data_IF_600715109124
#
_entry.id   IF_600715109124
#
_cell.length_a   1.000
_cell.length_b   1.000
_cell.length_c   1.000
_cell.angle_alpha   90.00
_cell.angle_beta   90.00
_cell.angle_gamma   90.00
#
_symmetry.space_group_name_H-M   'P 1'
#
loop_
_entity.id
_entity.type
_entity.pdbx_description
1 polymer ?
#
# COMPACT_ATOMS: atom_id res chain seq x y z
N UNK A 1 -35.38 27.31 -2.99
CA UNK A 1 -34.13 27.20 -2.60
C UNK A 1 -33.74 26.95 -1.06
N UNK A 2 -33.64 25.98 -0.43
CA UNK A 2 -33.78 25.17 0.68
C UNK A 2 -32.09 25.79 1.33
N UNK A 3 -31.80 26.64 1.73
CA UNK A 3 -30.18 26.97 2.19
C UNK A 3 -30.24 25.64 3.55
N UNK A 4 -29.20 25.09 3.43
CA UNK A 4 -28.85 24.01 3.70
C UNK A 4 -28.59 24.61 5.72
N UNK A 5 -29.07 23.53 6.81
CA UNK A 5 -28.60 24.33 7.93
C UNK A 5 -26.81 24.16 8.35
N UNK A 6 -26.24 25.20 8.66
CA UNK A 6 -25.12 25.42 8.74
C UNK A 6 -24.02 24.73 9.23
N UNK A 7 -24.69 23.93 10.18
CA UNK A 7 -24.04 22.68 11.27
C UNK A 7 -24.05 21.57 9.78
N UNK A 8 -25.04 21.22 9.37
CA UNK A 8 -25.32 20.42 7.77
C UNK A 8 -23.99 20.47 7.23
N UNK A 9 -23.65 21.69 6.77
CA UNK A 9 -22.68 21.91 5.61
C UNK A 9 -21.52 21.42 6.45
N UNK A 10 -20.95 21.80 7.34
CA UNK A 10 -19.53 21.72 8.44
C UNK A 10 -19.71 20.13 8.42
N UNK A 11 -20.50 19.41 8.46
CA UNK A 11 -20.97 17.55 8.49
C UNK A 11 -20.36 17.30 6.55
N UNK A 12 -20.95 17.90 6.05
CA UNK A 12 -20.85 17.56 4.56
C UNK A 12 -19.17 17.87 4.37
N UNK A 13 -18.91 18.60 4.61
CA UNK A 13 -17.30 19.64 4.13
C UNK A 13 -16.69 18.28 4.55
N UNK A 14 -16.89 18.00 6.04
CA UNK A 14 -16.04 17.25 6.71
C UNK A 14 -16.16 15.68 6.56
N UNK A 15 -17.09 14.90 5.96
CA UNK A 15 -17.18 13.87 5.65
C UNK A 15 -16.43 13.83 3.91
N UNK A 16 -16.85 14.57 3.41
CA UNK A 16 -16.05 14.72 1.92
C UNK A 16 -14.49 15.10 1.87
N UNK A 17 -13.92 15.68 3.08
CA UNK A 17 -12.55 15.60 2.97
C UNK A 17 -11.67 14.64 3.69
N UNK A 18 -12.29 14.25 4.90
CA UNK A 18 -11.71 13.38 5.43
C UNK A 18 -12.19 11.59 4.66
N UNK A 19 -13.07 11.44 4.22
CA UNK A 19 -13.06 10.21 3.25
C UNK A 19 -11.89 10.02 2.51
N UNK A 20 -12.04 11.65 1.49
CA UNK A 20 -11.08 11.68 0.58
C UNK A 20 -9.46 11.55 1.01
N UNK A 21 -8.99 12.06 2.47
CA UNK A 21 -7.89 11.91 3.05
C UNK A 21 -7.73 10.34 3.22
N UNK A 22 -8.38 9.45 3.84
CA UNK A 22 -8.46 8.25 3.93
C UNK A 22 -8.38 7.12 2.82
N UNK A 23 -9.32 7.55 1.41
CA UNK A 23 -8.98 6.71 0.47
C UNK A 23 -7.53 7.32 -0.26
N UNK A 24 -7.03 8.50 -0.04
CA UNK A 24 -5.90 8.82 -0.31
C UNK A 24 -4.51 8.08 0.51
N UNK A 25 -4.63 7.88 1.59
CA UNK A 25 -3.73 7.31 2.57
C UNK A 25 -3.38 5.85 1.85
N UNK A 26 -5.02 4.88 1.58
CA UNK A 26 -5.39 3.81 1.29
C UNK A 26 -4.54 3.26 0.04
N UNK A 27 -4.91 4.60 -0.97
CA UNK A 27 -4.16 4.19 -2.14
C UNK A 27 -3.00 4.45 -2.07
N UNK A 28 -2.43 5.17 -1.19
CA UNK A 28 -0.64 5.27 -1.56
C UNK A 28 -0.12 4.54 -1.58
N UNK A 29 -0.72 3.32 -0.10
CA UNK A 29 -0.35 1.97 0.06
C UNK A 29 -0.08 1.24 -1.39
N UNK A 30 -1.21 1.37 -2.64
CA UNK A 30 -1.32 0.67 -2.96
C UNK A 30 -0.86 0.73 -4.67
N UNK A 31 -0.46 1.90 -4.80
CA UNK A 31 0.19 2.34 -6.01
C UNK A 31 0.92 3.95 -5.69
N UNK A 32 2.33 3.74 -5.86
CA UNK A 32 2.99 5.37 -6.48
C UNK A 32 2.87 5.88 -8.00
N UNK A 33 2.88 7.01 -7.72
CA UNK A 33 2.92 7.81 -9.33
C UNK A 33 3.16 8.72 -8.67
N UNK A 34 4.90 9.11 -9.69
CA UNK A 34 5.65 10.36 -9.10
C UNK A 34 5.26 11.58 -8.82
N UNK A 35 4.10 12.08 -9.91
CA UNK A 35 3.48 13.13 -9.33
C UNK A 35 2.56 13.24 -9.15
N UNK A 36 1.79 12.23 -8.05
CA UNK A 36 0.27 12.43 -7.29
C UNK A 36 0.89 13.05 -5.60
N UNK A 37 2.13 13.00 -5.22
CA UNK A 37 2.08 13.05 -4.06
C UNK A 37 2.26 14.56 -4.08
N UNK A 38 2.53 15.53 -4.68
CA UNK A 38 3.15 17.00 -5.05
C UNK A 38 0.91 17.18 -5.16
N UNK A 39 0.18 17.02 -5.72
CA UNK A 39 -1.39 17.04 -5.86
C UNK A 39 -2.07 16.70 -4.52
N UNK A 40 -1.25 15.66 -4.14
CA UNK A 40 -2.22 15.05 -2.71
C UNK A 40 -1.67 16.09 -1.10
N UNK A 41 -0.42 16.13 -1.68
CA UNK A 41 0.51 17.46 -0.50
C UNK A 41 -0.30 18.93 -0.49
N UNK A 42 -0.85 19.00 -1.58
CA UNK A 42 -2.06 20.45 -1.57
C UNK A 42 -3.03 20.24 -1.25
N UNK A 43 -4.06 19.21 -1.43
CA UNK A 43 -5.00 18.90 -1.10
C UNK A 43 -4.92 18.34 0.20
N UNK A 44 -4.17 18.17 1.20
CA UNK A 44 -3.71 17.77 2.26
C UNK A 44 -3.75 18.89 2.72
N UNK A 45 -2.88 19.84 2.63
CA UNK A 45 -3.48 21.42 3.22
C UNK A 45 -4.41 22.10 2.67
N UNK A 46 -5.47 21.78 1.81
CA UNK A 46 -6.43 22.85 1.97
C UNK A 46 -7.54 21.65 2.97
N UNK A 47 -7.33 20.32 3.25
CA UNK A 47 -8.16 19.52 4.20
C UNK A 47 -7.80 20.18 5.51
N UNK A 48 -6.60 20.45 5.82
CA UNK A 48 -6.16 20.39 6.88
C UNK A 48 -6.68 22.14 7.60
N UNK A 49 -6.60 23.15 6.60
CA UNK A 49 -6.84 24.46 6.63
C UNK A 49 -8.77 24.34 6.80
N UNK A 50 -9.35 23.59 6.06
CA UNK A 50 -11.08 23.52 6.21
C UNK A 50 -11.24 23.30 7.80
N UNK A 51 -10.73 22.08 8.26
CA UNK A 51 -10.55 21.59 9.15
C UNK A 51 -10.44 22.33 10.30
N UNK A 52 -9.15 23.08 10.58
CA UNK A 52 -9.02 24.02 11.11
C UNK A 52 -10.25 25.31 11.29
N UNK A 53 -10.87 25.88 10.30
CA UNK A 53 -11.54 26.96 10.48
C UNK A 53 -13.06 26.03 10.74
N UNK A 54 -13.42 25.06 10.44
CA UNK A 54 -14.53 23.90 11.25
C UNK A 54 -14.47 23.98 12.82
N UNK A 55 -13.43 23.84 13.14
CA UNK A 55 -12.80 23.83 14.91
C UNK A 55 -13.12 25.31 15.47
N UNK A 56 -12.45 26.53 14.55
CA UNK A 56 -12.95 27.37 15.46
C UNK A 56 -14.53 27.88 14.87
N UNK A 57 -15.26 28.07 14.20
CA UNK A 57 -16.41 27.72 14.04
C UNK A 57 -17.62 27.46 14.65
N UNK A 58 -17.11 26.08 15.18
CA UNK A 58 -17.75 25.02 15.92
C UNK A 58 -17.28 25.23 17.76
N UNK A 59 -16.46 25.60 18.04
CA UNK A 59 -16.09 26.78 19.54
C UNK A 59 -16.64 27.63 19.06
N UNK A 60 -16.91 27.94 18.43
CA UNK A 60 -17.64 30.09 18.83
C UNK A 60 -18.66 29.63 18.78
N UNK A 61 -19.83 28.45 18.22
CA UNK A 61 -21.14 28.60 17.97
C UNK A 61 -21.39 27.58 19.01
N UNK A 62 -20.49 26.69 19.67
CA UNK A 62 -20.81 25.98 21.25
C UNK A 62 -20.50 27.12 21.48
N UNK A 63 -19.88 28.22 22.20
CA UNK A 63 -19.80 29.29 23.64
C UNK A 63 -21.00 30.13 23.46
N UNK A 64 -21.46 30.83 22.08
CA UNK A 64 -22.57 31.25 22.20
C UNK A 64 -24.27 30.29 22.32
N UNK A 65 -23.98 29.38 22.01
CA UNK A 65 -25.47 28.37 22.35
C UNK A 65 -25.29 27.39 23.39
N UNK A 66 -24.33 26.99 23.62
CA UNK A 66 -23.82 25.86 24.83
C UNK A 66 -24.25 24.08 24.47
N UNK A 67 -24.52 24.63 23.34
CA UNK A 67 -25.20 23.30 22.39
C UNK A 67 -24.07 22.77 22.39
N UNK A 68 -23.73 21.27 22.85
CA UNK A 68 -22.73 20.22 22.57
C UNK A 68 -22.99 19.62 20.87
N UNK A 69 -23.76 19.54 20.16
CA UNK A 69 -24.08 19.39 18.99
C UNK A 69 -23.37 20.25 17.87
N UNK A 70 -22.68 21.25 18.14
CA UNK A 70 -22.12 22.29 17.31
C UNK A 70 -20.53 21.86 17.27
N UNK A 71 -20.08 21.08 18.55
CA UNK A 71 -18.60 20.19 17.79
C UNK A 71 -19.03 18.92 17.36
N UNK A 72 -20.21 18.72 16.93
CA UNK A 72 -20.12 17.31 16.02
C UNK A 72 -19.12 17.04 14.85
N UNK A 73 -19.21 18.27 13.69
CA UNK A 73 -18.37 18.05 12.75
C UNK A 73 -16.78 18.23 13.10
N UNK A 74 -16.39 19.00 14.44
CA UNK A 74 -15.28 18.89 14.93
C UNK A 74 -14.67 17.47 15.11
N UNK A 75 -15.48 16.73 15.90
CA UNK A 75 -15.15 15.33 16.32
C UNK A 75 -15.69 14.24 15.53
N UNK A 76 -16.13 14.66 14.23
CA UNK A 76 -16.10 13.72 13.15
C UNK A 76 -14.38 13.63 12.89
N UNK A 77 -14.03 15.07 12.49
CA UNK A 77 -12.98 15.36 11.54
C UNK A 77 -11.70 14.70 12.81
N UNK A 78 -12.01 14.80 14.24
CA UNK A 78 -10.66 14.29 15.18
C UNK A 78 -11.18 12.40 14.72
N UNK A 79 -12.07 12.05 14.64
CA UNK A 79 -12.32 10.47 14.24
C UNK A 79 -11.39 10.45 13.20
N UNK A 80 -11.80 10.82 11.92
CA UNK A 80 -11.11 10.77 10.31
C UNK A 80 -9.58 11.15 10.97
N UNK A 81 -8.91 11.69 11.62
CA UNK A 81 -7.28 11.93 12.10
C UNK A 81 -6.74 10.41 12.58
N UNK A 82 -7.45 9.98 13.75
CA UNK A 82 -7.35 9.00 14.09
C UNK A 82 -7.58 7.89 13.44
N UNK A 83 -8.65 7.26 12.81
CA UNK A 83 -8.19 6.90 11.41
C UNK A 83 -7.26 6.75 9.97
N UNK A 84 -7.00 7.67 10.51
CA UNK A 84 -5.67 8.04 9.10
C UNK A 84 -4.43 7.43 10.07
N UNK A 85 -4.32 7.93 11.02
CA UNK A 85 -3.26 7.29 12.08
C UNK A 85 -3.00 5.94 12.03
N UNK A 86 -4.38 5.31 12.59
CA UNK A 86 -4.51 3.89 12.56
C UNK A 86 -4.28 2.95 11.08
N UNK A 87 -4.85 3.74 10.27
CA UNK A 87 -4.59 3.00 8.91
C UNK A 87 -2.73 3.25 8.66
N UNK A 88 -2.33 4.30 8.71
CA UNK A 88 -1.32 4.61 8.56
C UNK A 88 -0.03 3.60 9.21
N UNK A 89 -0.36 3.26 10.39
CA UNK A 89 0.38 2.42 11.34
C UNK A 89 0.19 1.06 11.01
N UNK A 90 -1.31 0.52 10.73
CA UNK A 90 -1.52 -0.60 10.72
C UNK A 90 0.07 -0.70 9.32
N UNK A 91 -0.19 -0.74 7.75
CA UNK A 91 0.61 -0.33 6.94
C UNK A 91 2.11 -0.48 7.56
N UNK A 92 2.51 0.84 8.09
CA UNK A 92 3.78 0.85 8.30
C UNK A 92 4.22 -0.69 9.30
N UNK A 93 3.82 -0.90 10.10
CA UNK A 93 3.92 -2.50 10.65
C UNK A 93 4.21 -3.52 9.36
N UNK A 94 3.29 -3.40 8.56
CA UNK A 94 3.23 -4.23 7.59
C UNK A 94 3.73 -4.57 6.35
N UNK A 95 4.69 -3.31 6.14
CA UNK A 95 5.30 -2.69 5.42
C UNK A 95 7.02 -2.90 5.88
N UNK A 96 8.05 -2.58 7.26
CA UNK A 96 8.84 -2.58 7.49
C UNK A 96 9.31 -3.83 8.33
N UNK A 97 8.49 -4.64 8.63
CA UNK A 97 9.22 -6.11 9.37
C UNK A 97 10.42 -6.25 8.67
N UNK A 98 11.08 -6.70 8.95
CA UNK A 98 12.37 -7.20 8.81
C UNK A 98 12.19 -7.91 7.31
N UNK A 99 12.52 -7.88 6.28
CA UNK A 99 13.21 -9.24 5.42
C UNK A 99 13.52 -10.45 5.48
N UNK A 100 13.34 -11.22 4.94
CA UNK A 100 13.30 -12.89 5.15
C UNK A 100 14.34 -13.41 3.45
N UNK A 101 13.29 -12.92 3.05
CA UNK A 101 14.09 -13.04 1.34
C UNK A 101 13.46 -12.26 0.40
N UNK A 102 14.32 -11.73 -0.37
CA UNK A 102 14.09 -10.89 -1.57
C UNK A 102 14.17 -11.17 -3.01
N UNK A 103 13.40 -11.16 -3.96
CA UNK A 103 13.40 -11.71 -5.72
C UNK A 103 13.16 -10.72 -6.29
N UNK A 104 13.96 -10.77 -7.40
CA UNK A 104 14.01 -9.38 -8.44
C UNK A 104 13.63 -9.97 -9.54
N UNK A 105 12.90 -9.13 -10.68
CA UNK A 105 12.96 -9.58 -12.12
C UNK A 105 13.01 -7.97 -12.69
N UNK A 106 13.62 -8.06 -13.86
CA UNK A 106 13.64 -6.83 -14.69
C UNK A 106 13.57 -7.34 -15.94
N UNK A 107 12.24 -6.98 -16.92
CA UNK A 107 12.08 -7.24 -18.23
C UNK A 107 12.99 -6.92 -19.28
N UNK A 108 14.48 -6.51 -18.94
CA UNK A 108 15.30 -5.86 -19.55
C UNK A 108 15.38 -4.37 -19.50
N UNK A 109 14.42 -3.94 -19.47
CA UNK A 109 14.67 -2.09 -19.41
C UNK A 109 14.09 -1.61 -17.56
N UNK A 110 13.38 -0.29 -17.89
CA UNK A 110 12.54 0.56 -16.89
C UNK A 110 11.43 -0.25 -16.12
N UNK A 111 11.28 -1.05 -16.46
CA UNK A 111 10.39 -2.13 -15.79
C UNK A 111 10.71 -3.46 -15.23
N UNK A 112 10.15 -3.17 -13.71
CA UNK A 112 10.26 -4.60 -13.05
C UNK A 112 9.71 -5.08 -12.03
N UNK A 113 9.67 -6.11 -11.31
CA UNK A 113 9.47 -6.05 -9.77
C UNK A 113 9.76 -7.08 -9.04
N UNK A 114 9.65 -6.68 -7.33
CA UNK A 114 10.18 -7.56 -6.60
C UNK A 114 9.20 -8.04 -5.32
N UNK A 115 9.64 -8.73 -5.25
CA UNK A 115 8.91 -9.90 -3.92
C UNK A 115 9.78 -10.14 -2.69
N UNK A 116 9.18 -9.11 -1.62
CA UNK A 116 9.95 -9.02 -0.70
C UNK A 116 9.20 -9.88 0.75
N UNK A 117 9.72 -11.61 0.80
CA UNK A 117 9.16 -12.26 1.76
C UNK A 117 9.17 -11.66 2.91
N UNK A 118 8.81 -11.05 4.23
CA UNK A 118 8.76 -10.51 5.72
C UNK A 118 9.09 -12.18 6.98
N UNK A 119 9.88 -11.99 7.81
CA UNK A 119 9.84 -12.76 9.09
C UNK A 119 9.00 -12.94 9.77
N UNK A 120 8.16 -12.37 9.55
CA UNK A 120 6.51 -12.21 10.40
C UNK A 120 5.19 -12.70 9.50
N UNK A 121 5.60 -13.58 8.20
CA UNK A 121 4.93 -14.31 7.21
C UNK A 121 3.24 -13.32 6.33
N UNK A 122 4.61 -12.08 6.73
CA UNK A 122 3.78 -11.09 5.07
C UNK A 122 4.80 -11.07 4.20
N UNK A 123 4.25 -10.81 2.96
CA UNK A 123 4.93 -10.64 1.63
C UNK A 123 4.67 -9.15 1.06
N UNK A 124 5.61 -8.32 0.42
CA UNK A 124 5.35 -7.08 -0.12
C UNK A 124 5.79 -7.52 -1.84
N UNK A 125 4.63 -7.75 -2.50
CA UNK A 125 5.07 -7.34 -4.02
C UNK A 125 4.64 -6.28 -4.63
N UNK A 126 6.11 -5.61 -5.26
CA UNK A 126 5.68 -4.57 -6.16
C UNK A 126 6.01 -4.85 -7.62
N UNK A 127 4.94 -4.33 -8.57
CA UNK A 127 5.21 -4.20 -9.93
C UNK A 127 5.52 -2.65 -10.84
N UNK A 128 5.98 -2.48 -11.63
CA UNK A 128 5.90 -1.56 -11.88
C UNK A 128 7.71 -0.77 -12.77
N UNK A 129 7.17 0.71 -13.08
CA UNK A 129 8.26 1.29 -13.74
C UNK A 129 9.45 2.20 -12.24
N UNK A 130 10.06 3.19 -13.09
CA UNK A 130 10.62 3.95 -12.81
C UNK A 130 9.42 5.28 -12.31
N UNK A 131 8.10 5.32 -13.37
CA UNK A 131 7.14 6.60 -12.82
C UNK A 131 6.08 5.81 -12.29
N UNK A 132 6.00 4.79 -11.91
CA UNK A 132 5.13 4.25 -10.82
C UNK A 132 5.01 3.17 -10.54
N UNK A 133 4.65 2.21 -9.65
CA UNK A 133 4.50 0.63 -8.92
C UNK A 133 3.38 0.47 -8.36
N UNK A 134 2.56 -0.26 -8.42
CA UNK A 134 1.71 -0.89 -7.91
C UNK A 134 2.38 -1.91 -6.77
N UNK A 135 1.75 -1.70 -5.59
CA UNK A 135 2.35 -2.81 -4.85
C UNK A 135 0.64 -3.32 -4.18
N UNK A 136 1.11 -4.46 -3.99
CA UNK A 136 0.34 -6.04 -3.34
C UNK A 136 0.74 -6.88 -2.65
N UNK A 137 -0.02 -7.19 -1.57
CA UNK A 137 0.25 -7.87 -0.09
C UNK A 137 -0.70 -8.88 0.29
N UNK A 138 0.17 -9.31 0.75
CA UNK A 138 -0.74 -11.11 1.79
C UNK A 138 0.02 -11.60 2.34
N UNK A 139 -0.44 -13.01 2.61
CA UNK A 139 0.83 -13.87 3.67
C UNK A 139 1.16 -14.82 3.13
N UNK A 140 2.34 -15.56 3.27
CA UNK A 140 2.83 -16.78 2.50
C UNK A 140 3.52 -17.33 3.88
N UNK A 141 3.60 -18.74 3.29
CA UNK A 141 3.95 -19.80 3.61
C UNK A 141 4.88 -20.57 3.66
N UNK A 142 6.36 -21.47 4.23
CA UNK A 142 7.67 -21.98 3.54
C UNK A 142 7.29 -23.33 4.09
N UNK A 143 7.18 -24.50 2.88
CA UNK A 143 7.65 -25.68 3.39
C UNK A 143 8.40 -26.10 2.24
N UNK A 144 9.62 -26.42 3.39
CA UNK A 144 10.48 -26.92 2.79
C UNK A 144 11.40 -26.12 1.69
N UNK A 145 11.51 -26.47 0.39
CA UNK A 145 11.97 -25.66 -0.80
C UNK A 145 10.58 -24.77 -1.61
N UNK A 146 9.26 -25.22 -0.72
CA UNK A 146 8.14 -24.70 -1.66
C UNK A 146 7.52 -23.24 -0.66
N UNK A 147 7.50 -21.97 -1.35
CA UNK A 147 6.88 -20.58 -1.10
C UNK A 147 5.41 -20.58 -1.55
N UNK A 148 4.58 -21.07 -0.73
CA UNK A 148 3.36 -20.57 -1.11
C UNK A 148 2.65 -19.17 -0.53
N UNK A 149 2.20 -18.57 -1.71
CA UNK A 149 1.48 -17.58 -1.01
C UNK A 149 0.02 -17.61 -1.28
N UNK A 150 -0.73 -16.73 -0.05
CA UNK A 150 -2.11 -16.70 -0.44
C UNK A 150 -3.31 -16.20 -1.26
N UNK A 151 -2.40 -15.87 -2.48
CA UNK A 151 -3.21 -15.59 -3.45
C UNK A 151 -1.99 -15.59 -4.70
N UNK A 152 -3.31 -16.25 -5.70
CA UNK A 152 -2.61 -16.80 -7.06
C UNK A 152 -1.87 -15.66 -8.06
N UNK A 153 -2.96 -14.69 -8.16
CA UNK A 153 -2.62 -13.41 -9.02
C UNK A 153 -2.21 -12.16 -9.09
N UNK A 154 -0.81 -11.77 -8.93
CA UNK A 154 -0.71 -10.21 -9.24
C UNK A 154 0.01 -9.51 -10.63
N UNK A 155 -1.19 -8.80 -11.00
CA UNK A 155 -0.92 -7.85 -12.40
C UNK A 155 -0.32 -8.77 -13.59
N UNK A 156 -0.87 -10.12 -13.94
CA UNK A 156 -0.79 -10.64 -15.03
C UNK A 156 0.85 -11.30 -14.69
N UNK A 157 1.42 -10.84 -13.91
CA UNK A 157 3.30 -11.30 -14.02
C UNK A 157 3.79 -12.31 -13.39
N UNK A 158 2.74 -12.44 -12.31
CA UNK A 158 2.99 -13.20 -10.39
C UNK A 158 1.77 -13.88 -11.28
N UNK A 159 1.45 -15.58 -11.86
CA UNK A 159 0.44 -16.52 -12.43
C UNK A 159 0.28 -17.49 -11.26
N UNK A 160 0.73 -17.88 -10.42
CA UNK A 160 0.73 -18.78 -9.64
C UNK A 160 1.37 -18.04 -7.97
N UNK A 161 0.39 -18.96 -7.23
CA UNK A 161 0.51 -19.03 -5.70
C UNK A 161 1.69 -19.91 -4.95
N UNK A 162 2.68 -20.85 -6.10
CA UNK A 162 3.16 -21.22 -5.92
C UNK A 162 5.08 -21.04 -6.17
N UNK A 163 5.97 -20.74 -5.64
CA UNK A 163 6.93 -20.48 -6.04
C UNK A 163 8.11 -21.73 -5.50
N UNK A 164 8.90 -22.20 -6.20
CA UNK A 164 10.14 -23.38 -5.63
C UNK A 164 11.37 -22.81 -5.61
N UNK A 165 12.22 -23.12 -4.67
CA UNK A 165 13.73 -22.74 -4.47
C UNK A 165 14.36 -24.03 -5.39
N UNK A 166 14.89 -23.65 -6.65
CA UNK A 166 15.87 -25.00 -6.96
C UNK A 166 16.69 -23.97 -7.85
N UNK A 167 17.97 -25.38 -8.29
CA UNK A 167 19.06 -24.93 -8.65
C UNK A 167 18.95 -25.04 -10.12
N UNK A 168 18.76 -24.06 -11.02
CA UNK A 168 18.89 -23.73 -12.26
C UNK A 168 20.49 -23.65 -13.33
N UNK A 169 20.09 -24.34 -14.15
CA UNK A 169 21.59 -24.51 -14.60
C UNK A 169 21.27 -23.42 -15.55
N UNK A 170 22.48 -22.58 -15.82
CA UNK A 170 22.51 -21.67 -16.90
C UNK A 170 23.40 -21.91 -18.14
N UNK A 171 23.05 -21.23 -18.76
CA UNK A 171 23.88 -21.37 -20.26
C UNK A 171 24.07 -20.37 -21.24
N UNK A 172 24.61 -18.87 -20.43
CA UNK A 172 25.06 -17.86 -21.04
C UNK A 172 26.40 -17.91 -21.37
N UNK A 173 26.70 -17.36 -22.40
CA UNK A 173 28.17 -17.34 -23.24
C UNK A 173 28.88 -18.83 -23.07
N UNK A 174 28.42 -19.68 -23.11
CA UNK A 174 28.86 -21.18 -23.03
C UNK A 174 29.88 -21.95 -21.53
N UNK A 175 29.48 -21.08 -20.70
CA UNK A 175 30.08 -21.18 -19.18
C UNK A 175 28.60 -22.14 -18.80
N UNK A 176 28.71 -22.88 -18.23
CA UNK A 176 27.70 -23.77 -17.20
C UNK A 176 28.06 -23.18 -15.77
N UNK A 177 26.97 -22.24 -15.68
CA UNK A 177 26.69 -21.99 -14.27
C UNK A 177 25.65 -22.57 -13.04
N UNK A 178 25.60 -23.05 -12.61
CA UNK A 178 24.59 -23.63 -11.19
C UNK A 178 24.18 -22.49 -10.73
N UNK A 179 22.71 -21.73 -10.39
CA UNK A 179 22.86 -21.15 -9.82
C UNK A 179 21.08 -21.24 -8.96
N UNK A 180 21.23 -21.30 -7.79
CA UNK A 180 20.13 -20.81 -7.14
C UNK A 180 19.05 -19.92 -7.48
N UNK A 181 17.27 -20.38 -8.03
CA UNK A 181 16.70 -19.24 -8.56
C UNK A 181 15.56 -19.76 -7.62
N UNK A 182 14.53 -18.56 -7.59
CA UNK A 182 12.91 -18.84 -7.25
C UNK A 182 12.26 -19.14 -8.50
N UNK A 183 11.82 -20.15 -8.62
CA UNK A 183 11.24 -20.48 -9.60
C UNK A 183 9.41 -20.56 -9.79
N UNK A 184 8.63 -19.71 -10.20
CA UNK A 184 7.42 -19.53 -10.13
C UNK A 184 6.93 -21.04 -11.33
N UNK A 185 5.92 -21.87 -11.28
CA UNK A 185 5.56 -22.54 -11.74
C UNK A 185 4.15 -21.91 -12.37
N UNK A 186 3.92 -21.93 -13.48
CA UNK A 186 2.20 -21.81 -13.79
C UNK A 186 0.96 -22.50 -13.97
N UNK A 187 0.38 -22.79 -14.43
CA UNK A 187 -0.91 -23.63 -14.77
C UNK A 187 -0.35 -24.76 -15.85
N UNK A 188 0.10 -24.30 -17.11
CA UNK A 188 0.42 -24.23 -18.22
C UNK A 188 2.18 -24.85 -18.39
N UNK A 189 3.10 -24.83 -16.99
CA UNK A 189 4.07 -25.16 -16.92
C UNK A 189 5.65 -24.69 -17.64
N UNK A 190 5.23 -23.15 -17.20
CA UNK A 190 5.98 -22.43 -17.80
C UNK A 190 6.83 -21.88 -16.32
N UNK A 191 8.29 -22.30 -16.37
CA UNK A 191 9.29 -21.94 -15.37
C UNK A 191 9.80 -20.61 -15.33
N UNK A 192 9.07 -19.52 -14.99
CA UNK A 192 9.69 -18.20 -14.40
C UNK A 192 10.64 -18.35 -13.44
N UNK A 193 11.95 -17.90 -13.93
CA UNK A 193 13.26 -17.87 -12.72
C UNK A 193 13.40 -16.52 -12.37
N UNK A 194 13.29 -16.26 -10.49
CA UNK A 194 14.11 -15.05 -10.67
C UNK A 194 15.04 -15.10 -9.62
N UNK A 195 16.09 -14.40 -9.74
CA UNK A 195 17.12 -13.67 -8.87
C UNK A 195 16.37 -14.17 -7.09
N UNK A 196 17.19 -14.40 -6.48
CA UNK A 196 16.74 -14.02 -5.18
C UNK A 196 18.22 -13.81 -4.27
N UNK A 197 18.18 -13.50 -3.40
CA UNK A 197 18.88 -13.45 -1.66
C UNK A 197 18.06 -13.28 -0.42
N UNK A 198 18.34 -14.58 0.33
CA UNK A 198 18.28 -14.05 1.94
C UNK A 198 19.01 -12.85 2.34
N UNK A 199 17.99 -12.35 3.29
CA UNK A 199 18.04 -11.62 3.79
C UNK A 199 18.60 -11.64 5.56
N UNK A 200 17.85 -12.35 5.68
CA UNK A 200 18.05 -13.17 7.14
C UNK A 200 17.90 -14.84 7.12
N UNK A 201 18.77 -15.41 7.68
CA UNK A 201 18.60 -16.68 8.15
C UNK A 201 18.41 -17.03 9.41
#
# INVERSE_FOLDING_TARGET
>A
MILLNPLVIRLIVIHFFGIWVINTIYQSFRETVIFDAFIQLILFIVSATAFVFIILKDLKEYRLTKKKSNLLPSACGILFILMALGLIGYQYNRLNSPSLLKAYWSDGDWNGGTLDLKQNGNYVYSAGSGLGQDFFYGTYSIMDNVILLDQSTFDGFLTSKKLILKTVTDTLEQKITHKERLVMINAEGIENAFDYFWVSR
#
